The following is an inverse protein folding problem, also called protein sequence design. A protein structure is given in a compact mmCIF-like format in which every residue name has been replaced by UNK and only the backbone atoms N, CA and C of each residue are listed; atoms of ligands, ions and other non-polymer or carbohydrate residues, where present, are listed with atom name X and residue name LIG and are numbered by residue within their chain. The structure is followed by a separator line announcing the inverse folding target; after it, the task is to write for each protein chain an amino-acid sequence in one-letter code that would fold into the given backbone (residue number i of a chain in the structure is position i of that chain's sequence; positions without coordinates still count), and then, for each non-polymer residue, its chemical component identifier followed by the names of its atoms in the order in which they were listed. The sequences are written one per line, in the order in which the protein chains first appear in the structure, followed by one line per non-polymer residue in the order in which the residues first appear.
data_IF_244891131411
#
_entry.id   IF_244891131411
#
_cell.length_a   1.000
_cell.length_b   1.000
_cell.length_c   1.000
_cell.angle_alpha   90.00
_cell.angle_beta   90.00
_cell.angle_gamma   90.00
#
_symmetry.space_group_name_H-M   'P 1'
#
loop_
_entity.id
_entity.type
_entity.pdbx_description
1 polymer ?
#
# COMPACT_ATOMS: atom_id res chain seq x y z
N UNK A 1 -11.27 -2.51 -5.64
CA UNK A 1 -9.99 -3.84 -6.02
C UNK A 1 -9.29 -2.35 -4.95
N UNK A 2 -8.39 -3.16 -3.83
CA UNK A 2 -7.61 -2.61 -2.94
C UNK A 2 -6.32 -3.00 -3.31
N UNK A 3 -4.96 -2.25 -3.06
CA UNK A 3 -3.75 -2.95 -3.48
C UNK A 3 -2.75 -2.37 -2.16
N UNK A 4 -2.09 -2.96 -1.75
CA UNK A 4 -1.72 -2.97 -0.22
C UNK A 4 0.08 -3.14 -0.41
N UNK A 5 0.91 -1.96 -0.45
CA UNK A 5 2.22 -2.45 -0.34
C UNK A 5 3.03 -2.74 0.81
N UNK A 6 3.56 -4.19 0.75
CA UNK A 6 4.16 -4.95 1.87
C UNK A 6 5.51 -4.40 2.53
N UNK A 7 6.47 -4.11 1.85
CA UNK A 7 7.71 -4.26 2.19
C UNK A 7 8.96 -3.30 1.51
N UNK A 8 8.82 -3.85 0.14
CA UNK A 8 9.95 -2.99 -0.57
C UNK A 8 9.36 -1.51 -1.21
N UNK A 9 9.71 -0.42 -1.09
CA UNK A 9 9.52 0.69 -2.24
C UNK A 9 9.45 0.16 -3.57
N UNK A 10 8.49 0.08 -4.17
CA UNK A 10 8.59 -0.27 -5.67
C UNK A 10 8.22 1.08 -6.80
N UNK A 11 8.50 1.62 -7.72
CA UNK A 11 8.25 1.96 -8.66
C UNK A 11 7.02 1.65 -9.08
N UNK A 12 6.11 2.14 -9.06
CA UNK A 12 4.30 2.29 -9.83
C UNK A 12 3.79 3.34 -10.94
N UNK A 13 3.74 2.69 -12.09
CA UNK A 13 3.01 3.90 -13.23
C UNK A 13 1.25 2.74 -12.74
N UNK A 14 0.54 3.74 -12.72
CA UNK A 14 -0.75 3.58 -12.60
C UNK A 14 -1.42 4.22 -13.88
N UNK A 15 -2.42 3.99 -15.18
CA UNK A 15 -3.23 4.63 -15.99
C UNK A 15 -4.54 4.38 -16.47
N UNK A 16 -5.32 4.92 -15.24
CA UNK A 16 -7.23 4.59 -15.73
C UNK A 16 -7.64 5.46 -17.35
N UNK A 17 -8.08 4.56 -17.45
CA UNK A 17 -8.69 5.31 -18.49
C UNK A 17 -9.85 6.05 -18.47
N UNK A 18 -9.43 7.47 -19.41
CA UNK A 18 -9.83 8.58 -19.46
C UNK A 18 -9.45 9.39 -18.50
N UNK A 19 -8.51 8.86 -16.85
CA UNK A 19 -8.29 9.67 -16.28
C UNK A 19 -6.51 10.22 -16.39
N UNK A 20 -6.21 10.61 -15.37
CA UNK A 20 -4.30 11.11 -15.36
C UNK A 20 -3.48 9.76 -15.06
N UNK A 21 -2.43 9.47 -15.58
CA UNK A 21 -1.41 8.61 -15.20
C UNK A 21 -1.07 9.24 -14.32
N UNK A 22 -0.78 7.83 -13.26
CA UNK A 22 0.34 8.71 -11.72
C UNK A 22 1.35 6.99 -12.27
N UNK A 23 2.88 8.07 -11.75
CA UNK A 23 3.66 7.32 -11.74
C UNK A 23 4.62 7.95 -10.40
N UNK A 24 5.20 7.06 -9.32
CA UNK A 24 5.21 7.09 -8.14
C UNK A 24 5.81 6.07 -7.46
N UNK A 25 7.27 6.36 -6.60
CA UNK A 25 7.63 5.34 -5.50
C UNK A 25 6.65 5.19 -4.40
N UNK A 26 6.54 4.08 -4.67
CA UNK A 26 5.24 3.86 -3.33
C UNK A 26 6.05 2.64 -2.34
N UNK A 27 6.20 3.37 -1.10
CA UNK A 27 6.97 2.42 0.18
C UNK A 27 5.92 1.56 0.79
N UNK A 28 6.39 1.10 1.44
CA UNK A 28 5.52 0.03 2.26
C UNK A 28 4.05 0.65 3.46
N UNK A 29 3.47 -0.03 3.27
CA UNK A 29 1.76 -0.07 4.27
C UNK A 29 0.85 1.25 3.39
N UNK A 30 1.37 1.64 1.55
CA UNK A 30 0.46 2.55 1.06
C UNK A 30 -0.41 1.32 0.32
N UNK A 31 -1.55 2.21 0.13
CA UNK A 31 -2.79 1.71 -0.18
C UNK A 31 -3.07 2.38 -1.75
N UNK A 32 -3.26 1.71 -3.06
CA UNK A 32 -3.89 2.26 -3.83
C UNK A 32 -5.61 1.64 -3.64
N UNK A 33 -6.38 2.76 -4.67
CA UNK A 33 -8.34 2.26 -4.54
C UNK A 33 -8.29 1.71 -5.81
N UNK A 34 -8.63 1.37 -6.49
CA UNK A 34 -9.36 1.14 -8.23
C UNK A 34 -10.86 0.58 -7.92
N UNK A 35 -12.00 1.62 -8.43
CA UNK A 35 -13.24 1.48 -8.35
C UNK A 35 -13.33 0.22 -9.81
N UNK A 36 -14.61 -0.75 -9.38
CA UNK A 36 -14.60 -1.66 -9.87
C UNK A 36 -14.96 -1.75 -11.23
N UNK A 37 -15.64 -1.15 -11.65
CA UNK A 37 -15.78 -0.33 -13.34
C UNK A 37 -14.72 0.06 -14.07
N UNK A 38 -13.90 0.59 -13.70
CA UNK A 38 -12.37 1.36 -14.00
C UNK A 38 -11.47 0.66 -15.02
N UNK A 39 -11.27 0.44 -16.01
CA UNK A 39 -9.83 -0.05 -16.75
C UNK A 39 -8.99 0.74 -16.12
N UNK A 40 -7.79 -0.37 -15.93
CA UNK A 40 -6.36 0.10 -15.31
C UNK A 40 -5.74 -0.31 -15.64
N UNK A 41 -4.48 0.16 -16.19
CA UNK A 41 -3.16 -0.82 -16.48
C UNK A 41 -2.34 -0.37 -15.44
N UNK A 42 -1.73 -0.79 -15.24
CA UNK A 42 -0.53 -1.07 -13.73
C UNK A 42 0.76 -1.57 -14.17
N UNK A 43 2.05 -0.98 -14.14
CA UNK A 43 3.38 -1.43 -14.11
C UNK A 43 4.11 -1.30 -12.93
N UNK A 44 4.61 -2.29 -12.60
CA UNK A 44 5.11 -2.45 -11.50
C UNK A 44 6.66 -2.56 -11.72
N UNK A 45 7.85 -1.90 -11.23
CA UNK A 45 9.29 -1.87 -11.65
C UNK A 45 9.98 -3.16 -10.11
N UNK A 46 10.32 -4.21 -10.41
CA UNK A 46 11.24 -4.63 -9.91
C UNK A 46 10.52 -6.02 -9.06
N UNK A 47 10.14 -6.25 -7.65
CA UNK A 47 9.61 -7.36 -7.12
C UNK A 47 8.71 -6.77 -6.36
N UNK A 48 7.69 -6.33 -6.51
CA UNK A 48 7.18 -5.60 -5.64
C UNK A 48 6.55 -7.11 -4.40
N UNK A 49 6.20 -6.78 -3.46
CA UNK A 49 4.87 -7.66 -2.55
C UNK A 49 3.92 -6.76 -2.10
N UNK A 50 3.02 -7.23 -2.43
CA UNK A 50 1.50 -6.84 -2.90
C UNK A 50 0.69 -7.58 -2.35
N UNK A 51 -0.21 -7.15 -1.91
CA UNK A 51 -1.66 -7.63 -1.39
C UNK A 51 -3.14 -7.41 -2.00
N UNK A 52 -3.55 -7.69 -2.88
CA UNK A 52 -4.96 -6.81 -3.21
C UNK A 52 -6.07 -8.08 -3.15
N UNK A 53 -7.15 -7.30 -2.80
CA UNK A 53 -8.19 -7.42 -2.20
C UNK A 53 -9.36 -7.02 -2.44
N UNK A 54 -10.23 -7.87 -3.42
CA UNK A 54 -11.14 -7.82 -3.92
C UNK A 54 -12.46 -7.30 -3.22
N UNK A 55 -13.10 -6.33 -3.14
CA UNK A 55 -14.71 -6.31 -2.70
C UNK A 55 -15.94 -6.22 -3.31
N UNK A 56 -16.77 -7.26 -2.86
CA UNK A 56 -17.45 -7.54 -4.54
C UNK A 56 -18.83 -6.23 -4.16
N UNK A 57 -18.78 -5.63 -5.29
CA UNK A 57 -19.61 -4.16 -5.50
C UNK A 57 -21.02 -3.98 -4.15
N UNK A 58 -21.59 -5.05 -4.38
CA UNK A 58 -23.13 -5.28 -3.49
C UNK A 58 -22.41 -5.12 -2.00
N UNK A 59 -21.73 -5.57 -1.20
CA UNK A 59 -21.45 -5.32 0.38
C UNK A 59 -20.87 -3.52 0.07
N UNK A 60 -20.16 -2.46 -0.95
CA UNK A 60 -19.87 -1.60 -0.84
C UNK A 60 -21.48 -0.82 -1.31
N UNK A 61 -22.13 -1.02 -2.29
CA UNK A 61 -23.43 -0.59 -2.51
C UNK A 61 -24.49 -0.69 -0.83
N UNK A 62 -24.36 -1.66 -0.44
CA UNK A 62 -25.19 -1.68 0.60
C UNK A 62 -24.80 -0.67 1.90
N UNK A 63 -23.44 -0.54 1.74
CA UNK A 63 -22.69 0.48 2.57
C UNK A 63 -23.12 1.89 2.57
N UNK A 64 -22.95 2.09 1.27
CA UNK A 64 -23.48 3.28 0.85
C UNK A 64 -24.73 3.95 0.84
N UNK A 65 -25.55 2.83 0.70
CA UNK A 65 -27.08 2.49 0.85
C UNK A 65 -27.83 2.96 2.43
N UNK A 66 -27.00 2.52 3.56
CA UNK A 66 -27.19 2.81 4.73
C UNK A 66 -26.33 4.04 5.15
N UNK A 67 -25.72 5.03 4.61
CA UNK A 67 -24.73 5.75 5.40
C UNK A 67 -25.36 7.41 4.76
N UNK A 68 -25.64 7.22 3.58
CA UNK A 68 -25.67 8.22 3.38
C UNK A 68 -27.44 8.33 2.25
N UNK A 69 -28.49 7.66 2.65
CA UNK A 69 -29.66 7.32 2.39
C UNK A 69 -29.98 7.66 0.69
N UNK A 70 -28.97 6.81 0.01
CA UNK A 70 -28.67 7.73 -1.60
C UNK A 70 -28.89 6.39 -2.24
N UNK A 71 -29.17 6.48 -4.06
CA UNK A 71 -28.14 5.56 -4.97
C UNK A 71 -26.96 5.91 -5.40
N UNK A 72 -26.32 4.42 -5.12
CA UNK A 72 -25.12 3.95 -5.33
C UNK A 72 -24.10 5.01 -6.59
N UNK A 73 -25.27 5.00 -7.09
CA UNK A 73 -24.75 6.26 -8.26
C UNK A 73 -23.84 7.32 -7.89
N UNK A 74 -24.27 7.91 -6.52
CA UNK A 74 -24.35 9.08 -6.76
C UNK A 74 -23.10 9.09 -5.11
N UNK A 75 -22.33 7.95 -4.37
CA UNK A 75 -21.33 7.55 -3.75
C UNK A 75 -20.21 6.55 -4.47
N UNK A 76 -19.75 7.13 -5.76
CA UNK A 76 -18.92 6.54 -6.45
C UNK A 76 -17.34 6.13 -5.30
N UNK A 77 -16.79 5.06 -5.61
CA UNK A 77 -15.68 4.99 -4.88
C UNK A 77 -14.71 5.78 -5.91
N UNK A 78 -13.93 6.93 -4.99
CA UNK A 78 -12.80 7.90 -5.43
C UNK A 78 -11.21 7.00 -5.70
N UNK A 79 -11.10 7.02 -6.88
CA UNK A 79 -9.52 6.37 -7.33
C UNK A 79 -8.64 7.18 -6.23
N UNK A 80 -7.63 5.71 -5.53
CA UNK A 80 -6.67 6.76 -4.90
C UNK A 80 -5.35 6.00 -5.04
N UNK A 81 -3.82 6.51 -4.88
CA UNK A 81 -2.98 6.46 -5.56
C UNK A 81 -1.75 6.44 -4.56
N UNK A 82 -1.41 5.46 -4.16
CA UNK A 82 -0.23 5.98 -2.92
C UNK A 82 -0.45 6.42 -1.58
N UNK A 83 -2.26 6.07 -1.08
CA UNK A 83 -2.29 6.75 0.30
C UNK A 83 -1.82 5.95 1.62
N UNK A 84 -1.88 6.68 2.60
CA UNK A 84 -1.85 5.87 3.64
C UNK A 84 -3.05 5.54 4.79
N UNK A 85 -3.95 4.54 5.21
CA UNK A 85 -4.97 4.74 5.59
C UNK A 85 -4.70 3.47 6.49
N UNK A 86 -4.64 3.53 7.75
CA UNK A 86 -4.09 2.68 8.77
C UNK A 86 -5.39 1.88 9.00
N UNK A 87 -6.51 2.16 9.02
CA UNK A 87 -7.85 1.17 8.77
C UNK A 87 -7.85 0.24 8.10
N UNK A 88 -8.04 0.78 6.73
CA UNK A 88 -8.00 -0.11 5.76
C UNK A 88 -6.52 -1.37 5.57
N UNK A 89 -5.55 -0.68 6.25
CA UNK A 89 -4.25 -1.82 6.84
C UNK A 89 -4.44 -2.89 6.89
N UNK A 90 -5.46 -2.89 8.26
CA UNK A 90 -5.55 -2.97 9.68
C UNK A 90 -6.35 -4.61 8.88
N UNK A 91 -7.58 -4.12 8.55
CA UNK A 91 -8.71 -4.68 7.81
C UNK A 91 -7.99 -5.49 6.56
N UNK A 92 -6.78 -5.23 5.81
CA UNK A 92 -6.89 -6.13 4.59
C UNK A 92 -6.18 -7.01 5.37
N UNK A 93 -5.39 -7.07 6.44
CA UNK A 93 -4.30 -7.99 6.97
C UNK A 93 -5.56 -8.49 7.64
N UNK A 94 -6.36 -8.63 8.90
CA UNK A 94 -7.28 -9.36 9.35
C UNK A 94 -7.70 -10.11 8.27
N UNK A 95 -8.48 -9.69 7.14
CA UNK A 95 -9.17 -10.55 6.11
C UNK A 95 -8.12 -11.54 5.36
N UNK A 96 -6.73 -11.42 5.41
CA UNK A 96 -6.10 -12.11 4.96
C UNK A 96 -5.45 -13.11 5.66
N UNK A 97 -4.85 -12.68 7.37
CA UNK A 97 -4.99 -13.94 7.59
C UNK A 97 -6.03 -14.76 8.16
N UNK A 98 -7.02 -14.39 8.56
CA UNK A 98 -9.05 -15.02 8.54
C UNK A 98 -9.18 -16.19 6.85
N UNK A 99 -8.39 -15.30 6.21
CA UNK A 99 -8.56 -16.13 4.89
C UNK A 99 -7.48 -17.45 4.44
N UNK A 100 -6.55 -16.97 5.31
CA UNK A 100 -5.19 -18.32 4.79
C UNK A 100 -5.24 -19.18 6.36
N UNK A 101 -5.41 -19.05 7.90
CA UNK A 101 -5.50 -19.78 8.59
C UNK A 101 -7.00 -20.06 9.16
N UNK A 102 -8.14 -19.70 8.43
CA UNK A 102 -9.70 -19.72 8.99
C UNK A 102 -9.54 -21.28 8.81
N UNK A 103 -11.60 -21.84 9.26
CA UNK A 103 -11.89 -22.97 8.81
C UNK A 103 -13.09 -22.12 8.24
N UNK A 104 -13.81 -23.51 7.73
CA UNK A 104 -14.99 -23.03 6.77
C UNK A 104 -16.11 -22.05 7.85
N UNK A 105 -15.81 -22.12 9.32
CA UNK A 105 -16.57 -21.06 10.24
C UNK A 105 -16.32 -20.06 10.67
N UNK A 106 -15.31 -19.55 9.68
CA UNK A 106 -14.61 -18.07 9.94
C UNK A 106 -15.56 -17.34 8.90
N UNK A 107 -16.75 -17.77 8.23
CA UNK A 107 -17.72 -16.93 6.84
C UNK A 107 -18.39 -15.92 7.96
N UNK A 108 -18.68 -16.02 8.97
CA UNK A 108 -19.42 -14.69 9.45
C UNK A 108 -18.22 -13.58 9.78
N UNK A 109 -16.77 -14.50 10.42
CA UNK A 109 -15.92 -13.26 10.80
C UNK A 109 -15.48 -12.13 9.22
N UNK A 110 -15.15 -13.22 8.29
CA UNK A 110 -14.38 -12.48 7.27
C UNK A 110 -15.87 -11.44 6.58
N UNK A 111 -16.95 -12.04 6.55
CA UNK A 111 -17.94 -11.02 6.03
C UNK A 111 -18.07 -9.71 6.68
N UNK A 112 -18.24 -9.88 8.45
CA UNK A 112 -17.80 -8.72 9.10
C UNK A 112 -16.46 -7.70 9.13
N UNK A 113 -15.62 -8.50 8.75
CA UNK A 113 -14.55 -7.57 8.63
C UNK A 113 -14.32 -6.96 6.74
N UNK A 114 -15.18 -7.97 5.91
CA UNK A 114 -15.78 -6.61 4.56
C UNK A 114 -16.37 -5.85 4.80
N UNK A 115 -17.32 -6.09 5.50
CA UNK A 115 -19.06 -5.24 5.72
C UNK A 115 -17.69 -3.67 6.36
N UNK A 116 -16.96 -3.95 7.63
CA UNK A 116 -16.63 -3.02 7.99
C UNK A 116 -15.59 -2.29 7.08
N UNK A 117 -14.51 -3.01 6.16
CA UNK A 117 -14.16 -2.29 5.36
C UNK A 117 -14.89 -1.33 4.25
N UNK A 118 -16.21 -1.93 3.75
CA UNK A 118 -17.24 -1.51 2.48
C UNK A 118 -17.35 0.28 3.46
N UNK A 119 -18.14 0.00 4.49
CA UNK A 119 -18.53 1.47 5.67
C UNK A 119 -17.17 2.55 5.35
N UNK A 120 -16.22 1.74 5.76
CA UNK A 120 -14.85 2.51 5.95
C UNK A 120 -14.63 2.80 4.45
N UNK A 121 -14.74 2.73 3.41
CA UNK A 121 -14.53 2.83 2.40
C UNK A 121 -15.46 4.06 1.49
N UNK A 122 -16.69 3.80 2.20
CA UNK A 122 -17.84 4.61 1.77
C UNK A 122 -17.65 5.81 2.63
N UNK A 123 -17.31 5.60 3.91
CA UNK A 123 -17.20 6.97 4.76
C UNK A 123 -16.02 7.93 4.24
N UNK A 124 -14.61 7.34 3.41
CA UNK A 124 -13.56 7.91 3.38
C UNK A 124 -13.33 8.28 2.42
N UNK A 125 -13.61 7.31 1.31
CA UNK A 125 -12.92 7.22 0.33
C UNK A 125 -14.51 7.85 -1.36
N UNK A 126 -15.02 7.78 -0.70
CA UNK A 126 -16.33 7.92 -1.68
C UNK A 126 -16.54 9.59 -2.21
N UNK A 127 -17.06 9.81 -2.99
CA UNK A 127 -17.35 10.83 -3.25
C UNK A 127 -18.35 12.47 -2.96
N UNK A 128 -19.12 10.80 -1.72
CA UNK A 128 -19.51 12.20 -1.05
C UNK A 128 -18.78 11.99 0.51
N UNK A 129 -17.62 11.32 0.62
CA UNK A 129 -17.12 11.61 1.67
C UNK A 129 -16.34 12.99 2.01
N UNK A 130 -16.04 13.54 2.85
CA UNK A 130 -15.78 14.97 3.10
C UNK A 130 -14.52 15.01 2.76
N UNK A 131 -13.73 15.52 1.68
CA UNK A 131 -12.37 15.58 1.70
C UNK A 131 -11.68 15.82 2.92
N UNK A 132 -10.54 14.70 3.29
CA UNK A 132 -9.31 15.21 4.08
C UNK A 132 -8.67 15.79 2.99
N UNK A 133 -8.46 17.05 3.65
CA UNK A 133 -7.42 18.64 3.10
C UNK A 133 -5.95 17.68 4.09
N UNK A 134 -5.43 17.01 2.98
CA UNK A 134 -4.21 16.64 2.86
C UNK A 134 -3.40 17.94 2.12
N UNK A 135 -2.72 18.63 3.06
CA UNK A 135 -1.51 19.61 1.83
C UNK A 135 -1.03 18.69 1.26
N UNK A 136 -0.66 19.53 -0.05
CA UNK A 136 -0.01 18.55 -1.03
C UNK A 136 1.34 18.78 -0.77
N UNK A 137 2.11 17.49 0.13
CA UNK A 137 3.29 17.64 0.12
C UNK A 137 4.05 17.91 -0.88
N UNK A 138 5.49 18.66 -0.99
CA UNK A 138 5.99 19.08 -1.97
C UNK A 138 6.89 17.40 -2.06
N UNK A 139 6.66 16.88 -3.72
CA UNK A 139 6.79 16.08 -3.51
C UNK A 139 8.53 16.27 -4.07
N UNK A 140 9.48 15.22 -3.30
CA UNK A 140 10.90 15.51 -4.24
C UNK A 140 10.88 14.85 -5.85
N UNK A 141 11.42 15.27 -6.08
CA UNK A 141 11.70 14.37 -7.50
C UNK A 141 11.76 12.58 -7.69
N UNK A 142 11.00 11.68 -8.38
CA UNK A 142 11.33 10.67 -7.94
C UNK A 142 12.31 9.63 -8.01
N UNK A 143 13.19 10.37 -8.86
CA UNK A 143 15.03 9.95 -9.41
C UNK A 143 15.55 10.40 -8.12
N UNK A 144 15.42 11.30 -7.45
CA UNK A 144 15.87 11.43 -6.12
C UNK A 144 15.53 10.48 -4.78
N UNK A 145 14.20 10.40 -4.87
CA UNK A 145 13.93 9.89 -4.05
C UNK A 145 14.47 7.67 -4.37
N UNK A 146 14.15 7.67 -5.20
CA UNK A 146 14.46 6.13 -5.96
C UNK A 146 16.30 6.21 -5.37
N UNK A 147 17.17 7.05 -5.60
CA UNK A 147 18.70 7.23 -5.21
C UNK A 147 18.25 7.05 -3.63
N UNK A 148 17.77 7.84 -3.21
CA UNK A 148 18.22 7.80 -1.65
C UNK A 148 17.93 6.28 -1.01
N UNK A 149 16.55 5.24 -1.76
CA UNK A 149 16.30 4.07 -1.04
C UNK A 149 17.61 3.31 -1.60
N UNK A 150 17.78 3.26 -2.99
CA UNK A 150 19.07 2.50 -3.53
C UNK A 150 20.17 3.06 -2.12
N UNK A 151 20.57 3.89 -2.36
CA UNK A 151 21.82 4.08 -1.04
C UNK A 151 21.38 3.65 0.21
N UNK A 152 20.08 3.77 0.93
CA UNK A 152 19.87 3.13 2.24
C UNK A 152 19.84 1.50 1.91
N UNK A 153 19.40 0.77 0.89
CA UNK A 153 19.68 -0.58 0.62
C UNK A 153 20.98 -1.16 0.48
N UNK A 154 21.56 -0.54 -0.28
CA UNK A 154 23.11 -0.58 -0.24
C UNK A 154 23.82 -0.68 1.42
N UNK A 155 23.34 0.57 2.26
CA UNK A 155 24.02 0.50 3.30
C UNK A 155 23.37 0.12 4.45
N UNK A 156 22.71 -0.59 4.19
CA UNK A 156 21.48 -0.97 5.86
C UNK A 156 22.01 -1.55 7.23
N UNK A 157 23.26 -1.90 6.71
CA UNK A 157 24.05 -2.57 7.75
C UNK A 157 25.22 -1.35 8.24
N UNK A 158 25.51 -0.44 7.48
CA UNK A 158 26.25 0.47 8.04
C UNK A 158 25.82 1.33 8.81
N UNK A 159 26.30 2.74 9.36
CA UNK A 159 25.84 4.06 9.89
C UNK A 159 25.33 4.80 8.58
N UNK A 160 24.18 5.00 8.63
CA UNK A 160 23.10 5.55 7.91
C UNK A 160 22.75 6.78 8.71
N UNK A 161 23.29 7.95 8.42
CA UNK A 161 22.45 9.30 8.84
C UNK A 161 21.76 10.21 8.19
N UNK A 162 20.94 10.78 8.34
CA UNK A 162 20.04 11.59 7.50
C UNK A 162 20.48 12.78 6.71
N UNK A 163 22.06 13.19 7.51
CA UNK A 163 22.83 13.69 7.00
C UNK A 163 23.22 13.02 5.57
N UNK A 164 23.97 12.22 5.39
CA UNK A 164 24.57 11.11 4.74
C UNK A 164 23.19 10.93 3.40
N UNK A 165 22.22 10.47 3.25
CA UNK A 165 21.18 10.57 2.83
C UNK A 165 20.53 11.49 2.12
N UNK A 166 20.47 12.60 3.02
CA UNK A 166 20.36 14.36 2.25
C UNK A 166 21.11 14.87 1.34
N UNK A 167 22.76 14.21 1.66
CA UNK A 167 23.80 14.84 0.71
C UNK A 167 23.81 13.94 -0.55
N UNK A 168 23.70 12.58 -0.73
CA UNK A 168 23.82 11.96 -1.46
C UNK A 168 22.71 12.35 -2.76
N UNK A 169 21.68 12.97 -2.93
CA UNK A 169 20.71 13.83 -4.12
C UNK A 169 20.71 14.94 -3.31
N UNK A 170 21.45 15.76 -2.76
CA UNK A 170 21.62 17.45 -2.80
C UNK A 170 20.45 17.95 -2.26
N UNK A 171 20.11 17.55 -1.12
CA UNK A 171 19.11 18.35 -0.44
C UNK A 171 18.75 18.28 1.10
N UNK A 172 17.83 19.31 1.58
CA UNK A 172 18.67 19.16 3.08
C UNK A 172 17.46 18.51 3.73
N UNK A 173 18.87 17.73 4.41
CA UNK A 173 17.98 16.67 5.81
C UNK A 173 16.58 17.09 6.06
N UNK A 174 16.31 18.33 6.10
CA UNK A 174 14.25 18.63 7.12
C UNK A 174 13.57 18.34 6.17
N UNK A 175 13.83 18.27 4.42
CA UNK A 175 13.32 18.60 3.50
C UNK A 175 13.14 17.15 3.20
N UNK A 176 14.44 16.14 2.60
CA UNK A 176 14.28 14.68 2.88
C UNK A 176 13.41 14.07 3.86
N UNK A 177 13.52 13.87 5.02
CA UNK A 177 12.73 13.12 5.92
C UNK A 177 10.97 13.60 6.30
N UNK A 178 10.76 14.94 5.50
CA UNK A 178 9.12 15.04 5.18
C UNK A 178 9.22 14.83 3.57
N UNK A 179 9.36 14.61 2.71
CA UNK A 179 9.56 14.06 1.63
C UNK A 179 9.61 12.60 1.50
N UNK A 180 10.30 11.71 2.55
CA UNK A 180 10.56 10.51 2.34
C UNK A 180 9.21 10.18 3.17
N UNK A 181 9.24 10.41 4.33
CA UNK A 181 7.66 9.68 4.94
C UNK A 181 6.59 10.57 4.14
N UNK A 182 6.30 11.63 3.68
CA UNK A 182 5.11 11.81 2.72
C UNK A 182 4.94 10.57 1.53
N UNK A 183 6.30 9.62 0.69
CA UNK A 183 6.60 9.01 0.04
C UNK A 183 6.07 7.48 0.79
N UNK A 184 6.85 7.52 1.19
CA UNK A 184 7.82 5.83 1.93
C UNK A 184 6.31 5.81 2.95
N UNK A 185 6.17 6.61 3.87
CA UNK A 185 5.26 6.27 4.88
C UNK A 185 5.15 6.30 6.17
N UNK A 186 6.78 6.34 6.74
CA UNK A 186 7.82 6.41 7.43
C UNK A 186 9.02 7.04 7.45
N UNK A 187 9.51 7.64 8.71
CA UNK A 187 10.59 8.14 8.70
C UNK A 187 11.89 7.30 8.04
N UNK A 188 13.11 8.47 7.14
CA UNK A 188 14.22 7.67 6.95
C UNK A 188 14.70 6.71 8.04
N UNK A 189 14.92 7.04 9.32
CA UNK A 189 15.64 6.44 10.14
C UNK A 189 14.62 4.72 10.61
N UNK A 190 13.27 5.03 10.45
CA UNK A 190 11.63 4.09 10.91
C UNK A 190 11.92 3.36 9.95
N UNK A 191 12.18 3.55 8.59
CA UNK A 191 12.99 2.44 7.26
C UNK A 191 14.17 1.41 7.55
N UNK A 192 14.97 2.43 7.78
CA UNK A 192 16.47 1.80 8.34
C UNK A 192 16.01 0.45 8.78
N UNK A 193 15.69 0.94 10.38
CA UNK A 193 15.54 0.23 11.26
C UNK A 193 14.49 -1.09 10.88
N UNK A 194 13.62 -0.90 10.23
CA UNK A 194 12.34 -1.92 9.91
C UNK A 194 13.53 -2.86 8.82
N UNK A 195 14.22 -2.33 8.00
CA UNK A 195 15.13 -2.93 7.04
C UNK A 195 16.03 -4.22 7.76
N UNK A 196 16.39 -3.31 8.90
CA UNK A 196 17.33 -3.89 9.86
C UNK A 196 16.79 -5.06 10.22
N UNK A 197 15.72 -5.20 10.86
CA UNK A 197 14.77 -5.91 11.72
C UNK A 197 14.41 -7.10 10.46
N UNK A 198 13.76 -6.83 9.44
CA UNK A 198 13.52 -7.76 8.37
C UNK A 198 14.73 -8.17 7.81
N UNK A 199 16.09 -7.83 7.30
CA UNK A 199 17.30 -8.55 6.76
C UNK A 199 17.94 -9.71 8.09
N UNK A 200 17.52 -9.35 8.91
CA UNK A 200 18.08 -10.38 10.31
C UNK A 200 17.37 -11.48 10.16
N UNK A 201 15.50 -11.16 10.11
CA UNK A 201 14.58 -12.55 9.97
C UNK A 201 14.85 -13.73 9.07
N UNK A 202 15.22 -12.93 8.07
CA UNK A 202 15.49 -13.72 6.92
C UNK A 202 16.94 -14.51 7.01
N UNK A 203 17.85 -13.69 7.45
CA UNK A 203 18.92 -15.04 8.06
C UNK A 203 18.67 -15.84 8.58
N UNK A 204 17.86 -15.97 9.77
CA UNK A 204 17.41 -16.70 11.19
C UNK A 204 16.51 -17.58 10.19
N UNK A 205 15.50 -17.57 9.02
CA UNK A 205 14.89 -17.92 8.69
C UNK A 205 15.69 -18.87 7.37
N UNK A 206 16.74 -18.44 6.97
CA UNK A 206 17.59 -19.01 5.92
C UNK A 206 18.36 -20.46 6.99
N UNK A 207 18.76 -20.00 7.77
CA UNK A 207 19.37 -21.22 9.19
C UNK A 207 17.85 -22.26 9.00
N UNK A 208 17.00 -21.90 9.12
CA UNK A 208 15.89 -22.73 9.38
C UNK A 208 15.42 -23.80 8.63
N UNK A 209 16.31 -25.27 8.98
CA UNK A 209 15.67 -26.23 7.96
C UNK A 209 14.58 -26.75 7.89
N UNK A 210 13.57 -26.91 7.05
CA UNK A 210 11.91 -26.41 7.16
C UNK A 210 11.49 -27.98 6.94
N UNK A 211 10.58 -28.22 8.20
CA UNK A 211 9.89 -29.31 8.69
C UNK A 211 8.17 -28.85 8.37
N UNK A 212 7.52 -28.80 7.11
CA UNK A 212 6.40 -28.67 6.84
C UNK A 212 5.54 -27.29 6.99
N UNK A 213 4.23 -27.53 6.09
CA UNK A 213 3.72 -25.95 6.07
C UNK A 213 4.06 -24.58 5.70
N UNK A 214 3.23 -23.97 4.06
CA UNK A 214 2.70 -23.34 4.52
C UNK A 214 2.24 -22.43 2.82
N UNK A 215 1.42 -22.55 2.51
CA UNK A 215 0.59 -22.27 1.23
C UNK A 215 0.27 -20.76 1.40
N UNK A 216 0.87 -19.59 1.25
CA UNK A 216 0.65 -18.19 0.74
C UNK A 216 0.44 -18.07 -0.50
N UNK A 217 -0.82 -17.56 -1.18
CA UNK A 217 -0.90 -17.23 -2.15
C UNK A 217 -0.98 -15.53 -2.46
N UNK A 218 0.86 -15.78 -1.90
CA UNK A 218 1.49 -14.58 -1.69
C UNK A 218 1.37 -14.24 -3.79
N UNK A 219 0.78 -13.16 -4.06
CA UNK A 219 0.94 -12.85 -5.78
C UNK A 219 1.96 -11.68 -5.16
N UNK A 220 3.13 -12.73 -5.49
CA UNK A 220 4.65 -12.53 -5.89
C UNK A 220 4.41 -12.14 -7.45
N UNK A 221 4.04 -10.63 -7.92
CA UNK A 221 3.80 -9.95 -9.45
C UNK A 221 5.53 -10.52 -10.16
N UNK A 222 5.63 -11.85 -10.30
CA UNK A 222 6.81 -12.16 -11.36
C UNK A 222 6.60 -11.38 -12.69
N UNK A 223 6.46 -10.21 -12.69
CA UNK A 223 6.57 -9.12 -13.73
C UNK A 223 5.59 -8.23 -14.11
N UNK A 224 5.76 -7.75 -15.14
CA UNK A 224 4.66 -6.33 -15.28
C UNK A 224 3.12 -7.34 -15.85
N UNK A 225 2.57 -6.41 -14.41
CA UNK A 225 0.88 -6.84 -15.07
C UNK A 225 0.29 -6.39 -15.84
N UNK A 226 -0.10 -6.85 -16.41
CA UNK A 226 -1.13 -6.10 -17.55
C UNK A 226 -2.20 -6.89 -17.63
N UNK A 227 -3.10 -5.98 -17.33
CA UNK A 227 -4.80 -6.21 -17.38
C UNK A 227 -4.92 -5.33 -18.20
#
# INVERSE_FOLDING_TARGET
MLIYHLTRPTEVSRKIEGGPGNRQLIGPRRICLTPGDATTRWEHHGHPEILQVYLRGSIYQAAVGEIYNCDTSHAELVPRFAILDPMLEQLAIAITTALRDGTAEDGLYIDTLAQMMAVHLARMHSSQSRPMRVPPVQAISGWRMRRVIEYIEENVDGDLSLEAMAAEVGISPIYLARAFKAAVGQSPHRYVLTRRIIDWQAEIIADFRPGKALGIVLVKSRGPFSR
#
